data_IF_560312068708
#
_entry.id   IF_560312068708
#
_cell.length_a   1.000
_cell.length_b   1.000
_cell.length_c   1.000
_cell.angle_alpha   90.00
_cell.angle_beta   90.00
_cell.angle_gamma   90.00
#
_symmetry.space_group_name_H-M   'P 1'
#
loop_
_entity.id
_entity.type
_entity.pdbx_description
1 polymer ?
#
# COMPACT_ATOMS: atom_id res chain seq x y z
N UNK A 1 8.67 6.33 5.63
CA UNK A 1 9.13 6.57 4.19
C UNK A 1 7.80 5.99 2.93
N UNK A 2 8.33 4.75 3.16
CA UNK A 2 7.35 3.79 1.84
C UNK A 2 5.75 3.81 2.84
N UNK A 3 5.94 3.75 4.00
CA UNK A 3 4.30 3.00 4.90
C UNK A 3 3.75 4.75 4.76
N UNK A 4 4.69 6.17 5.22
CA UNK A 4 3.94 7.38 5.00
C UNK A 4 3.30 7.50 3.81
N UNK A 5 4.21 6.85 2.56
CA UNK A 5 4.28 7.31 1.42
C UNK A 5 2.22 7.16 1.17
N UNK A 6 2.23 5.51 1.51
CA UNK A 6 1.15 4.50 1.42
C UNK A 6 -0.19 5.29 2.09
N UNK A 7 -0.24 5.58 3.38
CA UNK A 7 -0.93 6.03 4.04
C UNK A 7 -0.85 7.82 3.57
N UNK A 8 -0.45 8.67 3.08
CA UNK A 8 -0.49 9.61 1.85
C UNK A 8 -1.66 9.18 0.85
N UNK A 9 -1.65 8.27 -0.15
CA UNK A 9 -1.40 7.51 -1.27
C UNK A 9 -3.28 7.42 -1.01
N UNK A 10 -3.60 6.83 0.16
CA UNK A 10 -4.33 6.41 0.57
C UNK A 10 -5.67 7.70 0.53
N UNK A 11 -5.18 8.50 1.04
CA UNK A 11 -5.85 9.98 1.35
C UNK A 11 -5.48 10.87 0.40
N UNK A 12 -5.28 11.08 -0.76
CA UNK A 12 -5.13 11.82 -1.96
C UNK A 12 -4.94 11.63 -2.86
N UNK A 13 -4.92 10.41 -2.77
CA UNK A 13 -5.00 9.08 -4.15
C UNK A 13 -3.79 9.07 -5.04
N UNK A 14 -3.14 8.07 -5.63
CA UNK A 14 -2.05 7.49 -6.02
C UNK A 14 -1.46 8.44 -7.01
N UNK A 15 -2.25 9.17 -7.81
CA UNK A 15 -2.16 10.07 -8.85
C UNK A 15 -1.81 11.93 -7.99
N UNK A 16 -2.18 11.96 -7.03
CA UNK A 16 -1.23 13.44 -6.21
C UNK A 16 -1.05 13.39 -5.47
N UNK A 17 -0.21 11.88 -5.22
CA UNK A 17 1.20 11.56 -4.35
C UNK A 17 2.44 12.11 -4.83
N UNK A 18 3.18 13.00 -4.10
CA UNK A 18 4.35 13.44 -4.84
C UNK A 18 5.25 13.45 -3.71
N UNK A 19 6.32 13.67 -4.03
CA UNK A 19 7.44 13.25 -3.30
C UNK A 19 7.68 15.29 -2.26
N UNK A 20 6.80 16.07 -2.55
CA UNK A 20 6.73 16.94 -1.58
C UNK A 20 5.78 16.65 -0.74
N UNK A 21 4.43 15.97 -1.38
CA UNK A 21 3.41 16.57 -0.22
C UNK A 21 4.51 15.60 0.78
N UNK A 22 4.76 14.28 1.13
CA UNK A 22 5.47 13.38 1.60
C UNK A 22 6.76 14.04 2.40
N UNK A 23 7.62 14.90 1.82
CA UNK A 23 8.25 15.38 2.98
C UNK A 23 7.76 16.35 4.26
N UNK A 24 6.62 16.84 3.50
CA UNK A 24 6.03 17.88 4.47
C UNK A 24 5.07 16.93 5.32
N UNK A 25 4.52 15.57 4.87
CA UNK A 25 3.97 14.46 5.95
C UNK A 25 4.99 13.95 6.55
N UNK A 26 6.43 13.72 6.84
CA UNK A 26 7.07 13.35 8.01
C UNK A 26 7.93 14.58 8.08
N UNK A 27 8.10 15.56 7.87
CA UNK A 27 8.76 16.91 8.59
C UNK A 27 10.14 16.84 8.38
N UNK A 28 10.41 16.50 6.95
CA UNK A 28 11.84 16.73 6.25
C UNK A 28 12.10 17.65 5.07
N UNK A 29 13.22 18.08 4.33
CA UNK A 29 13.38 18.44 3.33
C UNK A 29 13.06 17.45 2.26
N UNK A 30 12.50 17.82 1.03
CA UNK A 30 12.90 16.96 -0.03
C UNK A 30 13.80 16.30 -0.74
N UNK A 31 15.05 17.06 -0.49
CA UNK A 31 16.33 16.71 -0.82
C UNK A 31 16.85 15.30 0.39
N UNK A 32 16.68 15.54 1.53
CA UNK A 32 16.70 14.56 2.14
C UNK A 32 16.15 12.70 2.13
N UNK A 33 14.57 12.69 1.17
CA UNK A 33 13.97 11.92 0.77
C UNK A 33 14.93 10.57 0.01
N UNK A 34 15.20 11.38 -0.76
CA UNK A 34 15.98 10.56 -1.95
C UNK A 34 17.19 9.58 -1.35
N UNK A 35 17.59 10.31 -0.35
CA UNK A 35 18.77 9.49 0.46
C UNK A 35 17.99 8.01 0.74
N UNK A 36 16.88 7.92 1.18
CA UNK A 36 15.77 6.61 1.09
C UNK A 36 15.05 5.70 0.19
N UNK A 37 14.92 6.41 -1.02
CA UNK A 37 13.92 6.29 -1.89
C UNK A 37 14.60 6.92 -3.51
N UNK A 38 14.55 6.33 -4.20
CA UNK A 38 15.01 6.61 -6.14
C UNK A 38 14.68 7.44 -6.78
N UNK A 39 12.92 8.01 -6.13
CA UNK A 39 12.26 8.87 -6.71
C UNK A 39 10.76 8.69 -6.50
N UNK A 40 10.01 9.07 -7.26
CA UNK A 40 8.80 9.03 -7.47
C UNK A 40 8.41 7.37 -7.72
N UNK A 41 8.90 7.12 -9.36
CA UNK A 41 8.63 5.95 -9.46
C UNK A 41 8.88 4.67 -8.26
N UNK A 42 10.37 4.77 -7.97
CA UNK A 42 10.54 3.86 -7.08
C UNK A 42 9.82 3.91 -5.11
N UNK A 43 9.31 4.94 -5.34
CA UNK A 43 8.41 5.44 -4.28
C UNK A 43 7.10 4.28 -4.56
N UNK A 44 6.07 4.62 -5.76
CA UNK A 44 5.19 4.16 -6.22
C UNK A 44 5.35 2.95 -6.14
N UNK A 45 6.63 2.32 -6.70
CA UNK A 45 6.68 0.62 -6.79
C UNK A 45 7.12 -0.07 -5.33
N UNK A 46 7.35 0.57 -4.42
CA UNK A 46 7.42 0.12 -3.02
C UNK A 46 6.31 -0.11 -2.27
N UNK A 47 5.49 1.33 -2.69
CA UNK A 47 4.04 1.30 -2.12
C UNK A 47 3.22 -0.21 -2.31
N UNK A 48 3.23 0.17 -3.74
CA UNK A 48 2.12 -1.17 -4.41
C UNK A 48 3.04 -2.85 -4.13
N UNK A 49 4.56 -2.90 -3.84
CA UNK A 49 4.81 -4.06 -3.18
C UNK A 49 4.34 -4.35 -1.74
N UNK A 50 4.39 -3.31 -0.72
CA UNK A 50 3.71 -3.33 0.62
C UNK A 50 2.58 -3.69 0.39
N UNK A 51 1.55 -3.31 -0.57
CA UNK A 51 -0.06 -3.62 -0.23
C UNK A 51 -0.36 -4.64 -0.71
N UNK A 52 0.53 -5.23 -1.89
CA UNK A 52 0.48 -6.27 -2.16
C UNK A 52 0.74 -7.58 -0.81
N UNK A 53 1.98 -7.43 -0.37
CA UNK A 53 2.28 -8.24 1.01
C UNK A 53 1.10 -8.05 1.79
N UNK A 54 0.76 -6.95 2.26
CA UNK A 54 -0.20 -6.70 3.28
C UNK A 54 -1.58 -7.36 2.55
N UNK A 55 -2.13 -7.37 1.04
CA UNK A 55 -3.03 -7.86 0.48
C UNK A 55 -2.96 -9.35 0.67
N UNK A 56 -1.63 -10.02 0.44
CA UNK A 56 -1.59 -11.53 0.29
C UNK A 56 -1.85 -11.71 2.10
N UNK A 57 -1.26 -11.76 3.11
CA UNK A 57 -1.72 -11.47 4.74
C UNK A 57 -2.86 -11.86 4.74
N UNK A 58 -3.81 -10.60 4.31
CA UNK A 58 -5.17 -10.47 4.51
C UNK A 58 -5.80 -12.07 3.93
N UNK A 59 -5.39 -11.98 2.70
CA UNK A 59 -5.80 -13.22 2.21
C UNK A 59 -5.65 -14.69 2.68
N UNK A 60 -4.71 -14.74 2.93
CA UNK A 60 -3.77 -16.04 3.64
C UNK A 60 -4.72 -16.25 4.78
N UNK A 61 -4.54 -15.31 5.62
CA UNK A 61 -5.29 -15.36 6.70
C UNK A 61 -7.05 -15.86 6.62
N UNK A 62 -7.62 -15.15 5.89
CA UNK A 62 -9.09 -15.51 5.02
C UNK A 62 -9.55 -16.85 4.80
N UNK A 63 -8.52 -17.37 4.04
CA UNK A 63 -8.47 -18.79 3.27
C UNK A 63 -8.36 -19.74 4.65
N UNK A 64 -7.74 -19.74 5.46
CA UNK A 64 -7.53 -20.79 6.32
C UNK A 64 -8.70 -21.80 6.94
N UNK A 65 -8.46 -22.59 7.00
CA UNK A 65 -9.90 -23.54 6.91
C UNK A 65 -10.54 -23.88 6.00
N UNK A 66 -10.36 -23.56 5.03
CA UNK A 66 -11.04 -22.99 3.71
C UNK A 66 -10.49 -24.10 2.25
N UNK A 67 -11.76 -24.95 1.40
CA UNK A 67 -10.94 -25.17 0.28
C UNK A 67 -12.09 -25.07 -1.03
N UNK A 68 -11.27 -25.04 -2.27
CA UNK A 68 -12.17 -25.15 -3.09
C UNK A 68 -13.02 -23.70 -3.30
N UNK A 69 -14.37 -23.97 -3.44
CA UNK A 69 -15.33 -22.50 -3.93
C UNK A 69 -15.12 -21.95 -2.25
N UNK A 70 -15.38 -22.07 -1.28
CA UNK A 70 -15.55 -21.79 -0.28
C UNK A 70 -14.05 -20.47 -0.05
N UNK A 71 -13.06 -21.40 -0.34
CA UNK A 71 -11.74 -20.70 -0.17
C UNK A 71 -11.66 -19.36 -0.62
N UNK A 72 -11.92 -19.63 -2.44
CA UNK A 72 -11.95 -19.03 -3.49
C UNK A 72 -13.16 -17.38 -3.09
N UNK A 73 -14.09 -17.56 -2.46
CA UNK A 73 -15.30 -16.93 -2.03
C UNK A 73 -14.75 -16.23 -1.12
N UNK A 74 -13.44 -16.61 0.18
CA UNK A 74 -12.91 -16.06 1.21
C UNK A 74 -12.12 -14.93 0.85
N UNK A 75 -11.49 -15.44 0.03
CA UNK A 75 -10.13 -15.05 -0.80
C UNK A 75 -10.85 -13.84 -1.40
N UNK A 76 -11.58 -13.37 -2.16
CA UNK A 76 -12.00 -12.22 -2.61
C UNK A 76 -13.16 -11.58 -2.56
N UNK A 77 -13.22 -12.06 -0.81
CA UNK A 77 -14.11 -11.35 -0.03
C UNK A 77 -13.13 -10.57 0.73
N UNK A 78 -11.50 -11.05 1.30
CA UNK A 78 -10.55 -10.33 2.13
C UNK A 78 -9.40 -9.40 0.66
N UNK A 79 -9.84 -9.48 -0.16
CA UNK A 79 -9.32 -8.70 -0.93
C UNK A 79 -10.07 -7.44 -1.25
N UNK A 80 -11.29 -7.92 -1.41
CA UNK A 80 -12.46 -6.88 -1.53
C UNK A 80 -12.30 -5.71 -0.82
N UNK A 81 -12.04 -6.55 0.83
CA UNK A 81 -12.18 -5.49 2.07
C UNK A 81 -11.07 -4.36 2.19
N UNK A 82 -9.54 -5.60 2.11
CA UNK A 82 -8.19 -4.81 1.59
C UNK A 82 -8.56 -3.53 0.82
N UNK A 83 -8.91 -3.82 -0.76
CA UNK A 83 -8.71 -2.70 -1.08
C UNK A 83 -9.85 -1.41 -0.72
N UNK A 84 -10.71 -2.27 -0.37
CA UNK A 84 -11.97 -0.83 0.42
C UNK A 84 -11.58 0.38 1.38
N UNK A 85 -10.30 -0.71 2.15
CA UNK A 85 -9.75 0.03 3.07
C UNK A 85 -8.12 1.26 2.89
N UNK A 86 -8.23 0.58 1.77
CA UNK A 86 -6.89 1.48 0.82
C UNK A 86 -7.60 1.61 -0.39
N UNK A 87 -8.14 2.87 -0.32
CA UNK A 87 -8.40 3.48 -1.81
C UNK A 87 -7.35 4.21 -2.44
#
# INVERSE_FOLDING_TARGET
MVAAGAALADEVGFANLTMGLLAERVGVRTPSLYKHVGGQDDLTRRIAVRALDEAADAVGGAVQGYAGRDALAAAARAFRAFVLEHP
#
